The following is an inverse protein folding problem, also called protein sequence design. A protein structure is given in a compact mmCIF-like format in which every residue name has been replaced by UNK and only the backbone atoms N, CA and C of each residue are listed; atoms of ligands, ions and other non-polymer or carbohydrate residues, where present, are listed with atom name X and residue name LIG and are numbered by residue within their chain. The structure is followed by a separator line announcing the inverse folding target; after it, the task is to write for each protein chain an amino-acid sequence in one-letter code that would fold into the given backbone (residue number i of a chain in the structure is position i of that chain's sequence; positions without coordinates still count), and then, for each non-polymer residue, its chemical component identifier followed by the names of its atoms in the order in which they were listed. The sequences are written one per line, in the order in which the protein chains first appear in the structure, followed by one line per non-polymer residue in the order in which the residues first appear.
data_IF_545393557727
#
_entry.id   IF_545393557727
#
_cell.length_a   1.000
_cell.length_b   1.000
_cell.length_c   1.000
_cell.angle_alpha   90.00
_cell.angle_beta   90.00
_cell.angle_gamma   90.00
#
_symmetry.space_group_name_H-M   'P 1'
#
loop_
_entity.id
_entity.type
_entity.pdbx_description
1 polymer ?
#
# COMPACT_ATOMS: atom_id res chain seq x y z
N UNK A 1 -24.74 -0.35 -0.31
CA UNK A 1 -23.68 0.73 0.81
C UNK A 1 -22.55 0.40 1.08
N UNK A 2 -21.76 -1.00 0.27
CA UNK A 2 -20.34 -1.22 0.36
C UNK A 2 -19.69 -0.71 -0.28
N UNK A 3 -19.64 0.07 -1.51
CA UNK A 3 -19.05 1.06 -2.49
C UNK A 3 -18.49 2.29 -1.47
N UNK A 4 -19.51 2.67 -0.86
CA UNK A 4 -18.62 3.88 0.09
C UNK A 4 -18.04 3.69 0.88
N UNK A 5 -17.94 2.56 1.44
CA UNK A 5 -16.62 2.03 2.83
C UNK A 5 -15.30 2.27 1.89
N UNK A 6 -15.52 1.52 1.00
CA UNK A 6 -13.75 1.25 0.18
C UNK A 6 -13.74 3.04 -0.26
N UNK A 7 -14.44 3.98 -0.56
CA UNK A 7 -14.01 5.08 -1.03
C UNK A 7 -13.37 6.23 0.45
N UNK A 8 -13.98 5.91 1.56
CA UNK A 8 -13.54 6.13 2.56
C UNK A 8 -12.44 6.02 3.12
N UNK A 9 -12.20 4.53 3.00
CA UNK A 9 -11.27 3.78 3.65
C UNK A 9 -9.98 3.98 2.36
N UNK A 10 -9.70 4.62 1.41
CA UNK A 10 -8.53 5.05 0.51
C UNK A 10 -8.45 6.26 0.51
N UNK A 11 -9.58 7.35 1.10
CA UNK A 11 -9.17 8.56 1.48
C UNK A 11 -8.26 8.64 2.50
N UNK A 12 -8.66 7.72 4.29
CA UNK A 12 -7.99 7.94 5.01
C UNK A 12 -6.65 7.46 5.22
N UNK A 13 -6.40 6.21 4.28
CA UNK A 13 -5.00 6.06 3.57
C UNK A 13 -4.29 6.97 3.41
N UNK A 14 -4.49 7.80 2.34
CA UNK A 14 -4.05 8.96 1.84
C UNK A 14 -4.02 9.71 2.56
N UNK A 15 -4.43 10.36 3.49
CA UNK A 15 -4.67 11.42 4.47
C UNK A 15 -3.68 11.34 5.37
N UNK A 16 -3.50 10.20 6.02
CA UNK A 16 -2.47 9.51 6.76
C UNK A 16 -1.39 10.11 6.09
N UNK A 17 -1.38 9.42 4.97
CA UNK A 17 0.41 9.63 4.44
C UNK A 17 0.71 11.18 4.34
N UNK A 18 -0.39 11.91 3.84
CA UNK A 18 0.22 13.29 3.47
C UNK A 18 0.42 14.32 4.67
N UNK A 19 -0.15 13.78 6.21
CA UNK A 19 0.19 14.62 7.12
C UNK A 19 1.19 13.75 7.98
N UNK A 20 2.01 12.87 7.28
CA UNK A 20 3.12 12.52 7.61
C UNK A 20 4.51 13.47 8.16
N UNK A 21 5.01 13.60 8.86
CA UNK A 21 6.18 14.94 8.85
C UNK A 21 7.84 14.21 8.13
N UNK A 22 7.23 13.12 7.75
CA UNK A 22 8.03 12.37 6.82
C UNK A 22 7.24 11.86 5.39
N UNK A 23 6.62 12.59 4.38
CA UNK A 23 5.85 12.17 3.23
C UNK A 23 6.29 10.91 2.87
N UNK A 24 5.75 9.77 2.19
CA UNK A 24 6.38 9.28 1.29
C UNK A 24 6.30 9.68 -0.38
N UNK A 25 7.92 9.38 -0.43
CA UNK A 25 8.81 9.82 -2.26
C UNK A 25 7.61 9.43 -2.88
N UNK A 26 7.59 7.72 -3.02
CA UNK A 26 6.52 7.53 -3.97
C UNK A 26 6.12 6.06 -3.34
N UNK A 27 4.67 6.18 -3.78
CA UNK A 27 3.65 5.59 -3.51
C UNK A 27 2.88 4.21 -4.43
N UNK A 28 3.71 2.62 -4.04
CA UNK A 28 3.34 1.57 -4.60
C UNK A 28 2.23 1.32 -4.69
N UNK A 29 0.96 1.08 -5.28
CA UNK A 29 -0.50 0.56 -5.55
C UNK A 29 -0.73 -0.99 -5.92
N UNK A 30 -0.87 -1.54 -5.08
CA UNK A 30 -1.18 -3.59 -5.42
C UNK A 30 -2.62 -3.89 -4.77
N UNK A 31 -3.66 -3.57 -5.95
CA UNK A 31 -4.72 -3.65 -5.71
C UNK A 31 -5.79 -4.48 -6.59
N UNK A 32 -6.23 -5.22 -6.35
CA UNK A 32 -7.24 -6.23 -7.52
C UNK A 32 -8.44 -5.78 -7.92
N UNK A 33 -8.91 -4.86 -7.41
CA UNK A 33 -9.68 -4.05 -7.39
C UNK A 33 -9.31 -2.42 -8.05
N UNK A 34 -10.03 -2.57 -9.69
CA UNK A 34 -9.35 -1.57 -10.09
C UNK A 34 -10.22 -0.16 -9.96
N UNK A 35 -11.11 -0.32 -9.51
CA UNK A 35 -11.86 0.92 -9.00
C UNK A 35 -11.07 1.15 -7.51
N UNK A 36 -10.64 0.29 -6.95
CA UNK A 36 -10.01 0.69 -5.59
C UNK A 36 -8.39 1.39 -5.88
N UNK A 37 -7.95 1.01 -6.95
CA UNK A 37 -6.54 1.14 -7.79
C UNK A 37 -6.37 2.48 -8.17
N UNK A 38 -7.83 3.04 -8.95
CA UNK A 38 -8.18 4.20 -9.49
C UNK A 38 -8.24 5.17 -8.55
N UNK A 39 -8.87 5.05 -7.40
CA UNK A 39 -9.44 6.27 -6.05
C UNK A 39 -8.24 6.20 -5.57
N UNK A 40 -6.92 5.41 -5.18
CA UNK A 40 -6.24 5.54 -4.42
C UNK A 40 -5.46 6.25 -5.27
N UNK A 41 -5.30 6.08 -6.40
CA UNK A 41 -4.09 7.47 -7.70
C UNK A 41 -4.78 8.42 -7.38
N UNK A 42 -6.38 8.68 -7.17
CA UNK A 42 -6.75 9.87 -7.55
C UNK A 42 -6.52 10.52 -6.36
N UNK A 43 -6.87 10.39 -5.17
CA UNK A 43 -6.39 10.74 -3.97
C UNK A 43 -4.64 11.27 -3.89
N UNK A 44 -3.78 10.21 -4.38
CA UNK A 44 -2.50 10.58 -4.37
C UNK A 44 -2.12 11.78 -4.31
N UNK A 45 -2.51 12.02 -6.28
CA UNK A 45 -2.54 12.99 -6.96
C UNK A 45 -3.10 14.53 -6.49
N UNK A 46 -4.01 14.40 -6.06
CA UNK A 46 -4.45 15.25 -5.11
C UNK A 46 -4.01 15.92 -3.94
N UNK A 47 -3.32 15.21 -2.77
CA UNK A 47 -2.44 15.39 -1.71
C UNK A 47 -0.95 15.37 -2.50
N UNK A 48 -0.62 15.50 -3.68
CA UNK A 48 0.64 15.62 -4.80
C UNK A 48 1.43 14.62 -3.59
N UNK A 49 0.82 13.67 -3.82
CA UNK A 49 2.02 12.57 -3.50
C UNK A 49 2.32 11.63 -4.84
N UNK A 50 3.67 10.99 -5.04
CA UNK A 50 3.47 10.13 -6.59
C UNK A 50 3.10 9.11 -5.99
N UNK A 51 2.41 8.62 -7.13
CA UNK A 51 1.84 7.44 -6.49
C UNK A 51 1.85 6.12 -8.61
N UNK A 52 2.27 5.03 -8.31
CA UNK A 52 2.96 3.83 -9.26
C UNK A 52 1.37 2.48 -8.94
N UNK A 53 0.65 2.82 -9.99
CA UNK A 53 -0.25 1.49 -9.94
C UNK A 53 -0.17 0.82 -11.04
N UNK A 54 -0.17 -0.30 -10.44
CA UNK A 54 -0.19 -1.15 -12.06
C UNK A 54 -1.76 -2.08 -11.81
N UNK A 55 -2.32 -2.38 -13.18
CA UNK A 55 -3.79 -2.74 -13.30
C UNK A 55 -3.60 -4.30 -14.16
N UNK A 56 -2.60 -4.81 -14.52
CA UNK A 56 -2.76 -5.91 -15.21
C UNK A 56 -2.19 -7.44 -14.33
N UNK A 57 -3.43 -8.09 -14.24
CA UNK A 57 -3.14 -9.33 -13.52
C UNK A 57 -2.53 -10.17 -13.99
N UNK A 58 -1.71 -10.32 -14.98
CA UNK A 58 -0.92 -11.34 -15.64
C UNK A 58 0.81 -11.29 -15.39
N UNK A 59 0.94 -10.25 -14.80
CA UNK A 59 2.73 -10.18 -14.17
C UNK A 59 3.01 -9.82 -12.60
N UNK A 60 2.38 -10.66 -11.61
CA UNK A 60 2.86 -9.79 -10.31
C UNK A 60 3.87 -9.70 -10.02
N UNK A 61 4.61 -10.56 -10.03
CA UNK A 61 6.64 -10.97 -10.16
C UNK A 61 7.66 -9.88 -10.85
N UNK A 62 6.49 -9.69 -11.86
CA UNK A 62 7.22 -8.18 -12.49
C UNK A 62 6.70 -7.28 -11.99
N UNK A 63 5.40 -7.14 -11.46
CA UNK A 63 5.03 -5.46 -10.80
C UNK A 63 5.96 -5.50 -9.29
N UNK A 64 5.73 -6.14 -8.88
CA UNK A 64 6.87 -6.45 -7.46
C UNK A 64 8.22 -6.24 -7.62
N UNK A 65 9.07 -6.55 -8.58
CA UNK A 65 10.32 -6.23 -9.35
C UNK A 65 10.42 -5.30 -9.32
N UNK A 66 9.58 -4.15 -10.44
CA UNK A 66 9.03 -2.84 -10.68
C UNK A 66 9.00 -2.00 -9.57
N UNK A 67 8.06 -2.18 -8.99
CA UNK A 67 8.29 -1.82 -7.30
C UNK A 67 9.35 -1.60 -6.53
N UNK A 68 10.35 -2.87 -6.68
CA UNK A 68 11.42 -3.18 -5.96
C UNK A 68 12.30 -2.09 -6.39
N UNK A 69 12.42 -2.18 -7.64
CA UNK A 69 13.03 -1.67 -8.42
C UNK A 69 12.98 0.26 -8.14
N UNK A 70 11.50 0.54 -8.66
CA UNK A 70 11.36 2.15 -8.37
C UNK A 70 11.51 2.90 -7.57
N UNK A 71 12.30 2.66 -6.57
CA UNK A 71 13.00 3.36 -5.61
C UNK A 71 11.65 3.62 -4.27
N UNK A 72 10.29 2.51 -4.62
CA UNK A 72 9.23 2.83 -3.65
C UNK A 72 9.48 2.96 -2.19
N UNK A 73 9.24 3.78 -1.69
CA UNK A 73 9.27 3.63 0.30
C UNK A 73 7.66 3.43 0.56
N UNK A 74 6.64 3.59 0.18
CA UNK A 74 5.66 3.35 0.98
C UNK A 74 4.77 2.47 -0.08
N UNK A 75 3.96 1.20 0.09
CA UNK A 75 3.41 0.19 -0.66
C UNK A 75 1.81 0.09 0.15
N UNK A 76 0.82 0.13 -0.67
CA UNK A 76 -0.28 0.16 -0.35
C UNK A 76 -0.51 -1.17 -1.25
N UNK A 77 -1.26 -2.83 -0.13
CA UNK A 77 -1.67 -3.92 -0.85
C UNK A 77 -2.61 -4.62 -0.27
N UNK A 78 -3.77 -5.06 -1.29
CA UNK A 78 -4.68 -6.07 -1.01
C UNK A 78 -3.72 -7.27 -0.37
N UNK A 79 -4.96 -8.54 0.12
CA UNK A 79 -4.52 -9.91 0.50
C UNK A 79 -4.30 -10.66 -0.68
N UNK A 80 -4.74 -10.55 -2.11
CA UNK A 80 -4.84 -10.56 -3.21
C UNK A 80 -3.47 -10.73 -4.04
N UNK A 81 -2.62 -9.73 -3.39
CA UNK A 81 -1.44 -9.38 -3.72
C UNK A 81 -0.18 -9.71 -2.99
N UNK A 82 -0.05 -10.66 -1.65
CA UNK A 82 0.49 -10.86 -0.74
C UNK A 82 1.22 -11.91 -1.17
N UNK A 83 1.53 -12.99 -2.05
CA UNK A 83 2.54 -13.80 -2.57
C UNK A 83 3.38 -12.77 -3.22
N UNK A 84 3.11 -11.55 -4.45
CA UNK A 84 4.05 -10.78 -4.89
C UNK A 84 4.76 -9.73 -3.77
N UNK A 85 4.13 -9.36 -2.88
CA UNK A 85 4.36 -8.67 -1.67
C UNK A 85 5.75 -9.56 -0.87
N UNK A 86 5.17 -10.81 -0.60
CA UNK A 86 6.12 -11.73 0.15
C UNK A 86 7.94 -11.70 -0.78
N UNK A 87 7.58 -12.09 -2.07
CA UNK A 87 8.47 -12.08 -2.65
C UNK A 87 9.41 -10.71 -3.15
N UNK A 88 9.06 -9.22 -2.96
CA UNK A 88 8.88 -8.26 -3.18
C UNK A 88 9.56 -7.90 -1.57
N UNK A 89 9.28 -8.50 -0.72
CA UNK A 89 9.94 -8.06 0.94
C UNK A 89 11.46 -8.89 0.92
N UNK A 90 11.18 -10.17 0.64
CA UNK A 90 12.68 -10.67 1.03
C UNK A 90 13.86 -9.91 -0.08
N UNK A 91 13.62 -9.30 -1.08
CA UNK A 91 14.32 -8.77 -2.33
C UNK A 91 15.01 -7.02 -1.43
N UNK A 92 13.81 -6.45 -1.01
CA UNK A 92 14.11 -5.22 -0.71
C UNK A 92 15.03 -4.98 0.96
N UNK A 93 15.92 -4.26 0.88
CA UNK A 93 16.80 -4.51 2.10
C UNK A 93 16.18 -3.17 2.76
N UNK A 94 16.18 -2.13 2.00
CA UNK A 94 15.23 -0.71 3.03
C UNK A 94 14.32 -0.78 3.57
N UNK A 95 14.26 -0.12 5.12
CA UNK A 95 12.78 -0.21 5.03
C UNK A 95 11.67 0.65 4.67
N UNK A 96 10.32 0.23 4.31
CA UNK A 96 9.50 0.56 3.70
C UNK A 96 8.16 0.99 4.31
N UNK A 97 7.09 1.45 3.98
CA UNK A 97 5.93 1.56 5.12
C UNK A 97 4.92 0.78 3.73
N UNK A 98 4.32 -0.37 4.80
CA UNK A 98 3.58 -1.20 3.85
C UNK A 98 2.43 -1.35 4.54
N UNK A 99 1.16 -0.72 3.77
CA UNK A 99 -0.58 -0.67 4.26
C UNK A 99 -1.19 -1.64 3.70
N UNK A 100 -1.61 -2.58 4.93
CA UNK A 100 -2.40 -3.90 4.50
C UNK A 100 -3.79 -3.40 4.69
N UNK A 101 -4.07 -3.10 3.63
CA UNK A 101 -5.99 -2.26 3.38
C UNK A 101 -7.27 -2.81 3.76
N UNK A 102 -6.86 -4.34 4.27
CA UNK A 102 -7.85 -5.36 4.33
C UNK A 102 -7.81 -5.75 5.54
N UNK A 103 -6.36 -5.47 5.89
CA UNK A 103 -6.41 -6.48 7.69
C UNK A 103 -6.96 -5.32 8.60
N UNK A 104 -7.05 -5.73 9.80
CA UNK A 104 -7.84 -5.48 11.12
C UNK A 104 -6.80 -5.05 11.71
N UNK A 105 -5.69 -6.32 11.69
CA UNK A 105 -4.73 -6.39 12.82
C UNK A 105 -3.52 -7.00 11.82
N UNK A 106 -2.52 -6.38 12.51
CA UNK A 106 -1.24 -7.07 11.79
C UNK A 106 -0.88 -8.46 11.90
N UNK A 107 -0.75 -9.17 9.95
CA UNK A 107 -0.79 -10.38 10.40
C UNK A 107 0.70 -11.11 10.76
N UNK A 108 0.89 -12.30 11.71
CA UNK A 108 1.98 -13.06 12.10
C UNK A 108 3.29 -13.13 11.24
N UNK A 109 2.80 -13.16 10.04
CA UNK A 109 3.80 -12.94 8.78
C UNK A 109 4.46 -12.11 8.73
N UNK A 110 4.29 -11.21 9.28
CA UNK A 110 4.99 -9.56 9.61
C UNK A 110 6.07 -9.69 10.16
N UNK A 111 5.81 -10.57 11.28
CA UNK A 111 7.00 -10.91 12.08
C UNK A 111 8.50 -10.85 11.66
N UNK A 112 8.56 -11.85 10.47
CA UNK A 112 9.54 -12.35 9.66
C UNK A 112 10.29 -10.76 8.93
N UNK A 113 9.82 -9.49 8.54
CA UNK A 113 10.04 -8.37 8.14
C UNK A 113 10.11 -7.00 8.90
N UNK A 114 10.88 -7.35 10.29
CA UNK A 114 11.25 -6.58 11.15
C UNK A 114 11.78 -5.08 10.60
N UNK A 115 12.40 -4.67 9.38
CA UNK A 115 12.76 -3.85 9.70
C UNK A 115 11.88 -2.60 8.13
N UNK A 116 10.70 -3.62 7.99
CA UNK A 116 9.07 -2.77 7.41
C UNK A 116 8.27 -2.33 8.32
N UNK A 117 7.74 -1.22 8.03
CA UNK A 117 6.70 -0.74 8.86
C UNK A 117 5.51 -1.15 8.45
N UNK A 118 4.95 -2.07 9.00
CA UNK A 118 3.36 -2.45 8.70
C UNK A 118 2.38 -1.56 9.51
N UNK A 119 1.22 -1.41 8.30
CA UNK A 119 0.32 -0.72 8.82
C UNK A 119 -1.21 -1.26 8.45
N UNK A 120 -2.61 -1.58 9.37
CA UNK A 120 -3.72 -2.09 9.23
C UNK A 120 -4.61 -1.28 9.34
N UNK A 121 -5.68 -1.43 9.24
CA UNK A 121 -7.07 -0.80 9.34
C UNK A 121 -7.40 0.06 10.47
N UNK A 122 -6.90 -0.93 12.16
CA UNK A 122 -6.50 -0.29 13.11
C UNK A 122 -5.75 1.22 13.29
N UNK A 123 -4.95 1.39 12.23
CA UNK A 123 -3.40 2.07 12.67
C UNK A 123 -4.32 3.52 11.82
N UNK A 124 -5.32 3.38 11.24
CA UNK A 124 -6.71 4.46 10.93
C UNK A 124 -7.61 4.92 12.11
N UNK A 125 -8.03 4.38 13.19
CA UNK A 125 -8.51 4.63 14.00
C UNK A 125 -7.92 5.26 15.28
N UNK A 126 -6.84 4.74 15.38
CA UNK A 126 -5.72 5.16 16.50
C UNK A 126 -5.31 6.69 16.14
N UNK A 127 -5.52 7.01 14.80
CA UNK A 127 -4.84 8.22 13.75
C UNK A 127 -6.10 9.26 13.86
N UNK A 128 -7.26 9.43 14.16
CA UNK A 128 -8.56 10.21 14.70
C UNK A 128 -8.75 10.52 15.61
#
# INVERSE_FOLDING_TARGET
MQKSHEISHAKSWIDMLSAMDAQPKLTGILQSSRVITQQLAAFCRLQHLMAFAYTRKNHQQLLAETIAASGCDTLICDQHHYPALWYMLHQVKRPMLIILNQEMWTPDWCWQFSHHRFLCQQDLLSAQ
#
